data_IF_223697582229
#
_entry.id   IF_223697582229
#
_cell.length_a   1.000
_cell.length_b   1.000
_cell.length_c   1.000
_cell.angle_alpha   90.00
_cell.angle_beta   90.00
_cell.angle_gamma   90.00
#
_symmetry.space_group_name_H-M   'P 1'
#
loop_
_entity.id
_entity.type
_entity.pdbx_description
1 polymer ?
#
# COMPACT_ATOMS: atom_id res chain seq x y z
N UNK A 1 27.55 5.22 -16.74
CA UNK A 1 26.37 3.88 -17.33
C UNK A 1 25.16 4.88 -18.12
N UNK A 2 25.35 4.50 -19.44
CA UNK A 2 24.57 6.37 -20.56
C UNK A 2 23.46 5.72 -20.20
N UNK A 3 22.15 6.71 -19.86
CA UNK A 3 20.67 6.82 -19.67
C UNK A 3 19.78 6.01 -21.23
N UNK A 4 18.56 5.53 -21.22
CA UNK A 4 18.57 4.85 -21.97
C UNK A 4 17.66 5.88 -23.28
N UNK A 5 17.62 7.32 -23.06
CA UNK A 5 17.07 8.58 -23.76
C UNK A 5 19.00 8.63 -24.64
N UNK A 6 19.78 8.76 -23.77
CA UNK A 6 21.08 9.18 -24.32
C UNK A 6 21.63 8.14 -25.65
N UNK A 7 20.97 6.76 -25.10
CA UNK A 7 21.60 6.00 -25.99
C UNK A 7 20.59 5.78 -27.10
N UNK A 8 19.01 6.60 -27.30
CA UNK A 8 18.55 6.52 -28.15
C UNK A 8 18.86 7.23 -29.17
N UNK A 9 19.43 8.65 -28.26
CA UNK A 9 20.08 9.88 -29.55
C UNK A 9 21.12 9.21 -30.30
N UNK A 10 22.26 8.54 -29.82
CA UNK A 10 22.91 8.09 -30.72
C UNK A 10 22.73 7.20 -31.95
N UNK A 11 21.49 6.87 -32.50
CA UNK A 11 20.92 5.70 -33.43
C UNK A 11 20.75 7.13 -34.29
N UNK A 12 21.89 6.78 -35.34
CA UNK A 12 21.88 7.48 -37.12
C UNK A 12 21.22 6.76 -37.93
N UNK A 13 20.02 7.25 -38.49
CA UNK A 13 19.41 6.37 -39.04
C UNK A 13 19.69 6.58 -40.87
N UNK A 14 20.55 7.25 -41.43
CA UNK A 14 20.73 7.63 -42.37
C UNK A 14 22.67 6.86 -42.17
N UNK A 15 23.05 6.50 -41.35
CA UNK A 15 24.46 5.83 -41.17
C UNK A 15 24.19 4.67 -42.68
N UNK A 16 25.73 4.88 -43.63
CA UNK A 16 25.77 3.72 -44.34
C UNK A 16 26.41 2.93 -44.37
N UNK A 17 27.46 2.71 -43.11
CA UNK A 17 28.26 1.70 -42.76
C UNK A 17 27.52 0.56 -41.79
N UNK A 18 26.72 1.37 -41.62
CA UNK A 18 25.89 0.21 -40.21
C UNK A 18 24.12 -0.05 -40.09
N UNK A 19 23.65 -1.01 -40.18
CA UNK A 19 22.18 -1.16 -40.08
C UNK A 19 21.64 -0.53 -38.38
N UNK A 20 20.51 -0.18 -38.84
CA UNK A 20 19.60 0.06 -37.61
C UNK A 20 19.97 -1.27 -36.58
N UNK A 21 19.62 -2.44 -36.71
CA UNK A 21 19.73 -3.25 -36.26
C UNK A 21 21.07 -3.43 -35.91
N UNK A 22 22.48 -3.52 -36.32
CA UNK A 22 23.54 -3.06 -35.32
C UNK A 22 23.38 -2.52 -34.88
N UNK A 23 23.72 -1.05 -34.97
CA UNK A 23 23.37 -0.07 -33.67
C UNK A 23 22.30 -0.54 -32.41
N UNK A 24 21.08 -0.87 -32.33
CA UNK A 24 20.32 -1.17 -31.54
C UNK A 24 21.15 -2.49 -30.95
N UNK A 25 21.95 -3.39 -31.35
CA UNK A 25 22.68 -4.60 -30.65
C UNK A 25 24.03 -3.41 -29.75
N UNK A 26 24.61 -3.10 -30.63
CA UNK A 26 25.87 -2.15 -29.99
C UNK A 26 25.42 -1.29 -28.84
N UNK A 27 24.36 -0.31 -29.07
CA UNK A 27 24.10 0.44 -28.05
C UNK A 27 22.91 -0.48 -26.93
N UNK A 28 22.78 -1.72 -26.70
CA UNK A 28 22.14 -2.83 -25.98
C UNK A 28 20.46 -1.93 -26.02
N UNK A 29 19.85 -1.59 -26.85
CA UNK A 29 18.76 -1.02 -27.34
C UNK A 29 17.87 -1.73 -28.43
N UNK A 30 16.41 -2.35 -27.88
CA UNK A 30 15.28 -2.80 -28.31
C UNK A 30 14.84 -2.16 -29.18
N UNK A 31 14.73 -2.67 -30.83
CA UNK A 31 14.61 -2.56 -31.68
C UNK A 31 13.21 -1.04 -31.79
N UNK A 32 11.93 -2.25 -31.40
CA UNK A 32 10.60 -1.79 -31.51
C UNK A 32 10.91 0.02 -30.11
N UNK A 33 11.62 0.35 -29.86
CA UNK A 33 12.14 1.54 -28.79
C UNK A 33 12.21 2.77 -29.47
N UNK A 34 12.98 2.22 -30.71
CA UNK A 34 13.13 3.13 -31.34
C UNK A 34 12.20 4.29 -32.42
N UNK A 35 11.05 3.24 -32.40
CA UNK A 35 9.45 3.55 -33.21
C UNK A 35 8.91 4.37 -32.01
N UNK A 36 8.85 3.91 -30.87
CA UNK A 36 7.43 4.54 -30.08
C UNK A 36 8.31 5.94 -29.51
N UNK A 37 7.11 6.68 -29.88
CA UNK A 37 7.20 8.28 -29.36
C UNK A 37 6.13 8.13 -28.38
N UNK A 38 6.44 8.58 -27.20
CA UNK A 38 5.84 8.97 -25.68
C UNK A 38 5.07 9.87 -25.94
N UNK A 39 3.56 9.01 -26.41
CA UNK A 39 2.13 10.08 -26.13
C UNK A 39 2.01 10.40 -25.12
N UNK A 40 2.04 12.11 -25.01
CA UNK A 40 1.52 12.59 -23.87
C UNK A 40 -0.22 12.23 -23.40
N UNK A 41 -0.15 12.75 -22.38
CA UNK A 41 -2.05 12.57 -21.50
C UNK A 41 -2.79 13.54 -23.07
N UNK A 42 -3.96 12.56 -22.66
CA UNK A 42 -4.76 13.82 -23.60
C UNK A 42 -5.17 14.59 -23.20
N UNK A 43 -6.03 15.79 -23.55
CA UNK A 43 -6.82 17.05 -23.04
C UNK A 43 -7.82 16.45 -22.34
N UNK A 44 -8.75 15.69 -22.79
CA UNK A 44 -9.51 15.09 -21.52
C UNK A 44 -9.01 14.92 -20.61
N UNK A 45 -8.23 13.95 -20.34
CA UNK A 45 -7.34 13.61 -19.24
C UNK A 45 -7.25 14.60 -18.34
N UNK A 46 -6.82 15.32 -19.07
CA UNK A 46 -6.22 17.03 -17.86
C UNK A 46 -7.07 17.50 -17.38
N UNK A 47 -8.60 17.51 -18.18
CA UNK A 47 -9.48 18.17 -17.53
C UNK A 47 -10.11 17.05 -16.04
N UNK A 48 -10.14 15.76 -16.68
CA UNK A 48 -10.81 14.87 -15.48
C UNK A 48 -9.38 14.91 -14.84
N UNK A 49 -8.22 15.09 -14.84
CA UNK A 49 -7.37 15.19 -13.40
C UNK A 49 -7.59 16.51 -12.65
N UNK A 50 -7.55 17.76 -13.06
CA UNK A 50 -7.91 19.10 -12.98
C UNK A 50 -9.03 19.09 -11.88
N UNK A 51 -10.28 18.34 -12.74
CA UNK A 51 -11.69 18.03 -11.53
C UNK A 51 -11.84 17.25 -10.62
N UNK A 52 -10.78 16.15 -10.31
CA UNK A 52 -10.64 15.44 -9.87
C UNK A 52 -9.59 15.73 -8.42
N UNK A 53 -8.71 16.67 -8.74
CA UNK A 53 -7.94 17.44 -7.76
C UNK A 53 -8.62 17.98 -6.77
N UNK A 54 -9.45 19.68 -7.57
CA UNK A 54 -10.41 20.17 -6.94
C UNK A 54 -11.26 18.93 -5.73
N UNK A 55 -12.34 18.34 -6.59
CA UNK A 55 -12.77 17.23 -5.50
C UNK A 55 -12.11 16.94 -4.50
N UNK A 56 -10.78 16.07 -4.54
CA UNK A 56 -10.10 15.48 -3.65
C UNK A 56 -9.87 16.51 -2.44
N UNK A 57 -9.59 18.16 -2.69
CA UNK A 57 -9.41 19.00 -1.66
C UNK A 57 -10.28 18.89 -0.71
N UNK A 58 -11.76 18.86 -1.48
CA UNK A 58 -13.07 19.21 -0.63
C UNK A 58 -13.42 17.58 0.51
N UNK A 59 -12.93 16.66 -0.32
CA UNK A 59 -13.65 15.01 -0.09
C UNK A 59 -12.34 14.28 0.12
N UNK A 60 -11.35 14.23 0.98
CA UNK A 60 -9.57 13.55 0.87
C UNK A 60 -10.41 12.04 1.18
N UNK A 61 -11.66 11.67 1.44
CA UNK A 61 -11.58 10.33 1.80
C UNK A 61 -12.02 9.20 1.03
N UNK A 62 -12.57 10.10 -0.35
CA UNK A 62 -13.15 9.59 -1.42
C UNK A 62 -11.74 9.05 -2.84
N UNK A 63 -12.10 7.47 -2.91
CA UNK A 63 -11.63 6.75 -3.93
C UNK A 63 -11.70 7.18 -5.01
N UNK A 64 -10.88 6.20 -6.20
CA UNK A 64 -11.52 6.03 -7.47
C UNK A 64 -12.41 5.86 -8.10
N UNK A 65 -12.75 4.81 -7.03
CA UNK A 65 -14.84 4.34 -7.11
C UNK A 65 -15.60 5.75 -7.37
N UNK A 66 -15.67 6.08 -5.91
CA UNK A 66 -17.12 7.47 -5.61
C UNK A 66 -16.15 9.08 -6.69
N UNK A 67 -15.10 8.90 -7.11
CA UNK A 67 -14.42 9.69 -8.07
C UNK A 67 -15.09 9.72 -9.60
N UNK A 68 -15.36 8.34 -9.80
CA UNK A 68 -16.05 7.70 -11.43
C UNK A 68 -17.88 8.24 -10.88
N UNK A 69 -18.10 7.46 -9.86
CA UNK A 69 -19.23 7.60 -9.68
C UNK A 69 -19.94 9.60 -9.68
N UNK A 70 -18.91 10.19 -8.79
CA UNK A 70 -19.16 11.91 -8.91
C UNK A 70 -18.72 12.37 -10.90
N UNK A 71 -17.85 11.79 -11.66
CA UNK A 71 -17.42 12.53 -12.86
C UNK A 71 -18.69 11.72 -13.70
N UNK A 72 -19.48 10.60 -13.55
CA UNK A 72 -20.35 10.25 -14.54
C UNK A 72 -21.83 10.61 -13.94
N UNK A 73 -22.14 10.40 -12.37
CA UNK A 73 -23.29 10.84 -12.35
C UNK A 73 -23.64 12.61 -12.06
N UNK A 74 -22.63 13.50 -11.11
CA UNK A 74 -23.00 14.51 -10.85
C UNK A 74 -21.94 15.91 -12.30
N UNK A 75 -21.42 15.12 -12.66
CA UNK A 75 -20.71 15.79 -14.09
C UNK A 75 -20.68 15.73 -15.20
N UNK A 76 -21.68 14.23 -15.38
CA UNK A 76 -21.98 13.71 -17.28
C UNK A 76 -21.01 13.38 -18.00
N UNK A 77 -20.21 12.77 -17.26
CA UNK A 77 -18.68 12.58 -18.14
C UNK A 77 -18.82 10.42 -18.85
N UNK A 78 -18.91 10.40 -19.80
CA UNK A 78 -18.80 9.19 -19.83
C UNK A 78 -17.61 8.19 -20.07
N UNK A 79 -16.84 7.75 -18.92
CA UNK A 79 -15.52 7.69 -18.64
C UNK A 79 -15.55 6.06 -18.02
N UNK A 80 -14.43 5.24 -18.10
CA UNK A 80 -14.61 4.29 -18.00
C UNK A 80 -14.21 4.19 -16.49
N UNK A 81 -14.35 3.18 -15.39
CA UNK A 81 -13.55 3.49 -14.47
C UNK A 81 -12.29 2.84 -14.18
N UNK A 82 -11.88 1.92 -15.23
CA UNK A 82 -10.52 1.84 -15.24
C UNK A 82 -9.27 3.02 -15.79
N UNK A 83 -9.61 4.07 -16.80
CA UNK A 83 -9.62 4.85 -16.80
C UNK A 83 -9.04 5.91 -15.77
N UNK A 84 -10.17 6.06 -14.27
CA UNK A 84 -10.18 7.10 -13.46
C UNK A 84 -9.13 5.96 -12.37
N UNK A 85 -9.31 4.58 -12.46
CA UNK A 85 -7.83 3.89 -11.65
C UNK A 85 -6.88 4.05 -11.62
N UNK A 86 -6.79 4.76 -12.97
CA UNK A 86 -5.46 4.61 -13.54
C UNK A 86 -5.04 6.18 -13.41
N UNK A 87 -5.60 7.55 -13.80
CA UNK A 87 -5.29 8.11 -13.66
C UNK A 87 -5.49 8.70 -11.61
N UNK A 88 -6.40 8.41 -11.31
CA UNK A 88 -6.11 8.67 -9.59
C UNK A 88 -5.02 8.17 -8.98
N UNK A 89 -4.73 6.86 -9.51
CA UNK A 89 -3.63 5.82 -8.58
C UNK A 89 -2.41 6.08 -9.39
N UNK A 90 -1.97 6.08 -10.65
CA UNK A 90 -0.79 5.98 -10.76
C UNK A 90 -0.13 7.25 -11.76
N UNK A 91 -1.18 8.28 -12.07
CA UNK A 91 -0.45 9.47 -12.99
C UNK A 91 -0.67 10.47 -11.84
N UNK A 92 -2.10 10.68 -10.79
CA UNK A 92 -1.67 11.54 -9.63
C UNK A 92 -1.06 11.36 -8.60
N UNK A 93 -0.91 9.80 -8.36
CA UNK A 93 -0.98 9.54 -7.00
C UNK A 93 -1.37 9.42 -5.73
N UNK A 94 -2.76 10.00 -6.34
CA UNK A 94 -3.36 10.09 -5.15
C UNK A 94 -4.35 8.95 -4.48
N UNK A 95 -4.54 8.99 -2.71
CA UNK A 95 -5.00 7.99 -2.15
C UNK A 95 -6.29 8.39 -1.48
N UNK A 96 -7.49 7.70 -1.05
CA UNK A 96 -8.37 8.05 -0.20
C UNK A 96 -8.06 7.83 1.57
N UNK A 97 -8.24 9.33 2.09
CA UNK A 97 -7.43 8.90 3.65
C UNK A 97 -9.16 8.90 4.58
N UNK A 98 -8.63 7.51 4.87
CA UNK A 98 -9.93 6.76 5.80
C UNK A 98 -9.08 6.53 7.40
N UNK A 99 -9.80 6.86 8.14
CA UNK A 99 -9.33 7.00 9.31
C UNK A 99 -9.36 5.09 9.66
N UNK A 100 -8.13 4.74 10.83
CA UNK A 100 -8.37 3.00 10.46
C UNK A 100 -9.19 2.56 11.30
N UNK A 101 -9.78 1.28 11.60
CA UNK A 101 -10.41 0.86 12.55
C UNK A 101 -10.18 1.33 14.26
N UNK A 102 -11.02 1.75 14.48
CA UNK A 102 -10.91 2.32 15.87
C UNK A 102 -11.04 1.44 16.86
N UNK A 103 -9.76 0.56 17.18
CA UNK A 103 -9.34 -0.30 17.85
C UNK A 103 -10.04 0.08 19.19
N UNK A 104 -9.66 1.78 20.45
CA UNK A 104 -9.89 2.14 21.20
C UNK A 104 -11.35 2.55 21.72
N UNK A 105 -12.00 2.41 20.39
CA UNK A 105 -13.62 2.46 21.26
C UNK A 105 -14.21 1.10 21.02
N UNK A 106 -14.22 1.42 22.66
CA UNK A 106 -15.28 0.46 23.56
C UNK A 106 -16.36 0.41 23.24
N UNK A 107 -16.86 -1.48 23.11
CA UNK A 107 -17.52 -2.15 22.76
C UNK A 107 -18.83 -2.11 24.38
N UNK A 108 -19.83 -1.63 24.17
CA UNK A 108 -20.54 -1.61 25.02
C UNK A 108 -21.27 -2.89 25.94
N UNK A 109 -20.93 -3.81 25.06
CA UNK A 109 -21.23 -5.37 25.58
C UNK A 109 -20.00 -5.54 26.68
N UNK A 110 -18.90 -5.37 26.77
CA UNK A 110 -17.72 -5.87 27.01
C UNK A 110 -18.29 -5.25 28.71
N UNK A 111 -18.04 -6.00 30.13
CA UNK A 111 -17.35 -5.67 31.38
C UNK A 111 -16.44 -4.82 31.16
N UNK A 112 -16.38 -3.40 32.17
CA UNK A 112 -15.08 -3.16 32.39
C UNK A 112 -14.42 -3.43 33.32
N UNK A 113 -13.34 -4.28 32.85
CA UNK A 113 -12.52 -4.79 34.84
C UNK A 113 -11.87 -3.28 35.55
N UNK A 114 -12.37 -3.33 36.99
CA UNK A 114 -11.44 -2.50 37.53
C UNK A 114 -10.25 -2.57 37.15
N UNK A 115 -9.07 -1.57 36.95
CA UNK A 115 -7.60 -2.17 37.27
C UNK A 115 -7.24 -2.28 38.15
N UNK A 116 -6.88 -3.32 38.69
CA UNK A 116 -6.61 -3.85 39.93
C UNK A 116 -5.47 -3.43 40.95
N UNK A 117 -4.29 -2.52 39.77
CA UNK A 117 -3.15 -1.91 40.32
C UNK A 117 -2.83 -0.32 40.37
N UNK A 118 -4.15 -0.02 40.21
CA UNK A 118 -4.29 1.63 40.18
C UNK A 118 -3.95 1.92 41.91
N UNK A 119 -3.16 2.58 41.97
CA UNK A 119 -2.89 2.91 43.35
C UNK A 119 -2.06 2.37 44.54
N UNK A 120 -1.49 1.08 43.70
CA UNK A 120 -0.74 -0.23 44.44
C UNK A 120 0.82 0.45 43.97
N UNK A 121 1.42 0.65 45.34
CA UNK A 121 2.62 1.08 45.65
C UNK A 121 3.42 -0.73 45.55
N UNK A 122 4.49 -0.22 44.88
CA UNK A 122 5.38 -1.99 44.11
C UNK A 122 6.90 -1.19 45.00
N UNK A 123 6.89 -1.97 46.04
CA UNK A 123 8.16 -2.00 46.93
C UNK A 123 9.21 -2.88 46.62
N UNK A 124 8.85 -4.25 45.73
CA UNK A 124 9.86 -4.82 46.24
C UNK A 124 10.02 -6.00 44.39
N UNK A 125 10.90 -6.23 43.89
CA UNK A 125 10.93 -7.34 42.96
C UNK A 125 9.84 -8.34 42.75
N UNK A 126 9.33 -8.88 41.62
CA UNK A 126 8.54 -9.83 41.87
C UNK A 126 7.07 -9.61 42.22
N UNK A 127 6.62 -8.27 42.69
CA UNK A 127 5.92 -8.07 42.93
C UNK A 127 3.88 -8.20 42.27
N UNK A 128 4.82 -7.99 41.01
CA UNK A 128 3.27 -7.48 39.45
C UNK A 128 4.30 -7.84 38.51
N UNK A 129 3.89 -8.62 38.00
CA UNK A 129 3.42 -9.22 36.40
C UNK A 129 2.91 -8.68 35.20
N UNK A 130 3.45 -8.02 34.24
CA UNK A 130 2.77 -7.44 33.41
C UNK A 130 2.94 -8.43 31.84
N UNK A 131 2.08 -8.91 30.75
CA UNK A 131 2.07 -10.06 29.65
C UNK A 131 1.38 -9.35 28.74
N UNK A 132 2.53 -9.01 27.41
CA UNK A 132 1.53 -8.85 26.02
C UNK A 132 1.53 -9.81 25.09
N UNK A 133 0.79 -10.28 24.40
CA UNK A 133 0.28 -11.13 23.78
C UNK A 133 0.30 -10.53 22.28
N UNK A 134 1.10 -11.01 21.90
CA UNK A 134 1.59 -10.25 20.44
C UNK A 134 1.43 -11.22 19.38
N UNK A 135 -0.02 -11.31 18.40
CA UNK A 135 -0.04 -12.16 17.16
C UNK A 135 0.99 -12.37 15.92
N UNK A 136 1.89 -13.14 16.01
CA UNK A 136 2.71 -13.25 14.77
C UNK A 136 2.19 -13.78 13.39
N UNK A 137 2.02 -13.21 12.56
CA UNK A 137 1.52 -13.66 11.01
C UNK A 137 2.22 -14.91 10.33
N UNK A 138 1.94 -15.89 9.75
CA UNK A 138 2.92 -16.63 9.72
C UNK A 138 1.48 -17.51 7.96
N UNK A 139 1.75 -16.80 7.13
CA UNK A 139 1.09 -17.42 5.93
C UNK A 139 -0.39 -17.65 6.22
N UNK A 140 -1.00 -18.84 7.19
CA UNK A 140 -2.31 -19.39 7.05
C UNK A 140 -2.53 -19.07 9.00
N UNK A 141 -1.47 -19.35 9.91
CA UNK A 141 -1.70 -19.87 11.27
C UNK A 141 -1.19 -18.45 11.90
N UNK A 142 -2.25 -18.17 13.04
CA UNK A 142 -1.30 -17.12 14.02
C UNK A 142 -0.75 -17.61 15.15
N UNK A 143 0.15 -17.40 15.58
CA UNK A 143 0.95 -17.72 16.77
C UNK A 143 1.28 -16.60 17.96
N UNK A 144 1.13 -17.28 19.29
CA UNK A 144 1.17 -15.86 20.32
C UNK A 144 2.71 -15.98 20.82
N UNK A 145 2.93 -14.96 20.69
CA UNK A 145 4.27 -14.96 21.12
C UNK A 145 4.29 -14.03 22.77
N UNK A 146 4.37 -14.58 23.82
CA UNK A 146 4.72 -13.63 25.33
C UNK A 146 6.10 -13.23 25.53
N UNK A 147 5.91 -11.80 25.96
CA UNK A 147 7.59 -11.80 26.54
C UNK A 147 8.24 -12.76 27.59
N UNK A 148 9.32 -12.67 27.38
CA UNK A 148 9.73 -13.54 28.10
C UNK A 148 9.69 -15.37 27.54
N UNK A 149 10.16 -15.68 26.30
CA UNK A 149 10.51 -16.97 25.48
C UNK A 149 9.27 -17.92 26.46
N UNK A 150 8.72 -17.85 25.72
CA UNK A 150 7.40 -18.87 25.21
C UNK A 150 6.53 -18.48 24.13
N UNK A 151 6.25 -20.00 23.06
CA UNK A 151 5.79 -20.03 21.74
C UNK A 151 4.56 -20.91 22.35
N UNK A 152 3.05 -20.41 22.31
CA UNK A 152 2.10 -20.92 22.64
C UNK A 152 1.21 -21.28 21.27
N UNK A 153 1.39 -22.88 21.36
CA UNK A 153 0.20 -22.67 20.10
C UNK A 153 -1.03 -23.09 20.07
N UNK A 154 -2.08 -22.65 19.33
CA UNK A 154 -3.63 -22.99 19.98
C UNK A 154 -4.14 -24.14 19.44
N UNK A 155 -4.17 -24.78 20.76
CA UNK A 155 -5.43 -25.83 20.74
C UNK A 155 -6.67 -25.69 20.61
N UNK A 156 -7.49 -25.54 20.01
CA UNK A 156 -9.02 -25.78 20.43
C UNK A 156 -9.79 -24.73 21.61
N UNK A 157 -9.61 -23.65 21.34
CA UNK A 157 -10.45 -23.00 22.44
C UNK A 157 -10.11 -22.61 23.51
N UNK A 158 -8.73 -23.03 24.00
CA UNK A 158 -7.89 -22.70 25.19
C UNK A 158 -6.63 -22.90 25.25
N UNK A 159 -6.25 -21.81 25.69
CA UNK A 159 -4.77 -20.79 25.24
C UNK A 159 -4.21 -21.67 26.99
N UNK A 160 -3.21 -22.63 26.72
CA UNK A 160 -2.62 -23.52 27.69
C UNK A 160 -1.42 -23.18 27.77
N UNK A 161 -0.42 -22.36 28.31
CA UNK A 161 0.79 -22.29 28.43
C UNK A 161 2.02 -23.32 28.93
N UNK A 162 1.88 -24.53 27.60
CA UNK A 162 2.57 -25.20 27.96
C UNK A 162 4.06 -25.20 28.34
N UNK A 163 4.70 -25.55 29.94
CA UNK A 163 5.77 -25.53 30.23
C UNK A 163 6.98 -26.77 29.43
N UNK A 164 7.66 -26.85 28.92
CA UNK A 164 8.85 -27.53 28.06
C UNK A 164 10.04 -27.28 29.85
N UNK A 165 9.96 -28.60 30.41
CA UNK A 165 11.51 -28.37 31.10
C UNK A 165 12.16 -29.83 30.54
N UNK A 166 13.15 -28.74 29.66
CA UNK A 166 14.49 -28.95 29.10
C UNK A 166 15.79 -29.31 30.14
N UNK A 167 15.99 -30.40 30.25
CA UNK A 167 17.38 -30.85 31.21
C UNK A 167 18.82 -30.30 30.24
#
# INVERSE_FOLDING_TARGET
MRSLSERRQLVERECIKLSLLQQCILLSLHRSGLYYEPKGESALNEELMRLMDEHYLEHPYKGATRMHTWLTLDKGYEVSRNRIDRLYYKVMGLRAILPGPHTSKRRKEHTVYPYLLRDLEIVRPNQVWATDITYIPNGQRLYVSGGHHRLVQPQDSELVAVQYYGG
#
